data_IF_568946275733
#
_entry.id   IF_568946275733
#
_cell.length_a   1.000
_cell.length_b   1.000
_cell.length_c   1.000
_cell.angle_alpha   90.00
_cell.angle_beta   90.00
_cell.angle_gamma   90.00
#
_symmetry.space_group_name_H-M   'P 1'
#
loop_
_entity.id
_entity.type
_entity.pdbx_description
1 polymer ?
#
# COMPACT_ATOMS: atom_id res chain seq x y z
N UNK A 1 15.33 -0.76 7.87
CA UNK A 1 15.60 -1.63 7.36
C UNK A 1 15.74 -1.59 6.03
N UNK A 2 16.98 -1.89 5.13
CA UNK A 2 16.93 -1.87 3.63
C UNK A 2 16.62 -3.48 3.04
N UNK A 3 15.55 -3.48 1.84
CA UNK A 3 15.03 -4.79 1.41
C UNK A 3 14.95 -4.02 -0.27
N UNK A 4 15.41 -5.22 -1.16
CA UNK A 4 15.73 -5.30 -2.32
C UNK A 4 14.42 -5.43 -3.08
N UNK A 5 13.84 -4.88 -4.40
CA UNK A 5 12.56 -5.17 -4.76
C UNK A 5 12.89 -5.19 -6.55
N UNK A 6 11.36 -5.48 -7.07
CA UNK A 6 11.72 -5.36 -8.71
C UNK A 6 10.44 -4.35 -8.86
N UNK A 7 10.90 -3.75 -9.70
CA UNK A 7 9.85 -2.25 -10.01
C UNK A 7 8.62 -2.81 -11.01
N UNK A 8 8.07 -2.29 -11.52
CA UNK A 8 6.93 -2.80 -12.22
C UNK A 8 7.63 -2.60 -14.42
N UNK A 9 8.54 -2.34 -13.99
CA UNK A 9 9.75 -1.98 -15.32
C UNK A 9 10.62 -3.27 -15.69
N UNK A 10 11.05 -4.08 -14.38
CA UNK A 10 11.85 -4.91 -14.37
C UNK A 10 12.97 -4.69 -13.30
N UNK A 11 13.22 -3.59 -13.52
CA UNK A 11 14.74 -2.82 -12.77
C UNK A 11 14.32 -3.29 -11.24
N UNK A 12 15.74 -3.63 -10.52
CA UNK A 12 15.86 -3.80 -9.12
C UNK A 12 16.47 -2.62 -8.47
N UNK A 13 15.42 -2.59 -7.40
CA UNK A 13 15.14 -1.22 -6.38
C UNK A 13 16.05 -1.48 -5.07
N UNK A 14 16.79 -0.90 -4.20
CA UNK A 14 17.06 -0.37 -2.77
C UNK A 14 15.72 0.09 -2.28
N UNK A 15 15.27 -0.18 -1.26
CA UNK A 15 14.30 0.62 -0.71
C UNK A 15 14.85 0.62 1.18
N UNK A 16 14.31 1.71 1.63
CA UNK A 16 15.14 2.01 3.08
C UNK A 16 12.82 1.61 3.51
N UNK A 17 12.94 0.42 4.22
CA UNK A 17 11.78 0.20 5.10
C UNK A 17 11.89 0.04 6.64
N UNK A 18 10.45 0.80 6.98
CA UNK A 18 10.54 1.05 8.56
C UNK A 18 8.91 0.49 8.87
N UNK A 19 9.24 -0.15 9.95
CA UNK A 19 8.14 -0.26 10.88
C UNK A 19 7.09 1.05 11.70
N UNK A 20 6.25 1.07 11.55
CA UNK A 20 4.98 2.23 12.27
C UNK A 20 3.67 1.36 12.30
N UNK A 21 3.19 1.96 12.89
CA UNK A 21 1.59 1.98 13.03
C UNK A 21 0.32 2.68 12.18
N UNK A 22 -0.81 1.69 12.17
CA UNK A 22 -1.87 2.41 10.88
C UNK A 22 -3.40 2.27 11.90
N UNK A 23 -4.16 3.13 11.68
CA UNK A 23 -5.30 2.58 12.35
C UNK A 23 -6.39 2.72 10.98
N UNK A 24 -6.55 1.39 10.45
CA UNK A 24 -6.86 0.41 9.55
C UNK A 24 -8.47 0.02 9.76
N UNK A 25 -9.04 0.65 9.43
CA UNK A 25 -10.96 0.24 9.36
C UNK A 25 -11.11 -0.20 11.13
N UNK A 26 -10.48 1.24 11.80
CA UNK A 26 -10.63 1.03 13.35
C UNK A 26 -9.80 0.34 14.22
N UNK A 27 -8.86 -1.16 13.95
CA UNK A 27 -7.81 -1.76 14.12
C UNK A 27 -6.31 -0.91 14.53
N UNK A 28 -5.92 -1.27 14.95
CA UNK A 28 -4.21 -0.56 14.84
C UNK A 28 -3.88 -1.73 14.57
N UNK A 29 -2.96 -1.30 13.25
CA UNK A 29 -1.94 -2.65 12.69
C UNK A 29 -0.52 -2.05 12.51
N UNK A 30 0.53 -2.86 13.48
CA UNK A 30 1.78 -2.78 12.81
C UNK A 30 2.24 -2.80 11.13
N UNK A 31 2.27 -1.97 10.76
CA UNK A 31 3.02 -2.66 9.18
C UNK A 31 4.47 -1.94 8.68
N UNK A 32 5.19 -2.82 7.59
CA UNK A 32 6.05 -1.80 6.92
C UNK A 32 5.48 -0.94 6.10
N UNK A 33 6.79 0.13 6.26
CA UNK A 33 6.24 0.95 5.59
C UNK A 33 7.87 1.31 4.26
N UNK A 34 7.50 1.44 3.06
CA UNK A 34 8.59 1.85 2.18
C UNK A 34 8.98 3.52 2.27
N UNK A 35 10.20 4.00 2.26
CA UNK A 35 10.20 5.40 1.78
C UNK A 35 9.92 5.42 0.40
N UNK A 36 9.22 6.58 0.03
CA UNK A 36 9.07 7.16 -1.22
C UNK A 36 8.71 8.87 -1.41
N UNK A 37 8.92 9.44 -2.20
CA UNK A 37 9.12 11.14 -2.40
C UNK A 37 7.55 10.82 -3.18
N UNK A 38 6.55 10.14 -2.79
CA UNK A 38 5.78 10.54 -3.42
C UNK A 38 4.19 10.04 -2.04
N UNK A 39 2.68 10.67 -2.66
CA UNK A 39 2.00 10.57 -1.77
C UNK A 39 2.06 9.26 -1.02
N UNK A 40 1.27 8.47 -0.07
CA UNK A 40 1.30 7.02 0.30
C UNK A 40 0.35 6.52 -0.60
N UNK A 41 1.32 4.93 -0.74
CA UNK A 41 0.94 4.30 -1.29
C UNK A 41 0.16 3.04 -0.21
N UNK A 42 -1.21 2.31 -0.75
CA UNK A 42 -1.40 1.59 -0.27
C UNK A 42 -1.14 0.15 -0.66
N UNK A 43 -0.01 -0.71 0.01
CA UNK A 43 0.34 -2.11 -0.80
C UNK A 43 -0.59 -3.24 -0.41
N UNK A 44 -0.81 -4.34 -1.46
CA UNK A 44 -1.70 -5.30 -1.12
C UNK A 44 -1.76 -5.82 0.36
N UNK A 45 -0.51 -5.78 1.13
CA UNK A 45 -0.75 -6.26 2.71
C UNK A 45 -1.88 -5.73 3.44
N UNK A 46 -2.23 -4.26 3.14
CA UNK A 46 -3.36 -3.91 3.94
C UNK A 46 -4.71 -4.30 3.05
N UNK A 47 -4.45 -4.84 2.08
CA UNK A 47 -5.72 -4.90 1.40
C UNK A 47 -6.40 -6.25 1.25
N UNK A 48 -5.58 -7.02 1.77
CA UNK A 48 -5.90 -8.43 2.52
C UNK A 48 -7.28 -8.41 2.75
N UNK A 49 -8.27 -9.21 2.69
CA UNK A 49 -9.85 -9.24 3.38
C UNK A 49 -10.64 -8.21 3.27
N UNK A 50 -10.25 -7.11 1.71
CA UNK A 50 -10.87 -5.84 1.52
C UNK A 50 -10.91 -6.11 -0.01
N UNK A 51 -12.18 -5.51 -0.73
CA UNK A 51 -12.20 -5.27 -2.47
C UNK A 51 -12.33 -3.86 -2.58
N UNK A 52 -11.43 -3.73 -3.09
CA UNK A 52 -10.83 -2.49 -4.22
C UNK A 52 -11.55 -2.16 -5.23
N UNK A 53 -12.34 -1.35 -5.54
CA UNK A 53 -12.90 -1.25 -6.97
C UNK A 53 -12.16 0.65 -7.18
N UNK A 54 -11.87 0.38 -8.15
CA UNK A 54 -11.85 1.54 -8.76
C UNK A 54 -12.34 2.04 -10.19
N UNK A 55 -12.75 2.94 -10.60
CA UNK A 55 -12.84 4.02 -11.41
C UNK A 55 -12.12 4.17 -12.70
N UNK A 56 -12.16 3.86 -13.61
CA UNK A 56 -10.71 3.44 -14.90
C UNK A 56 -10.90 5.15 -15.68
N UNK A 57 -11.16 6.29 -14.91
CA UNK A 57 -11.15 7.87 -15.54
C UNK A 57 -10.33 8.71 -14.54
N UNK A 58 -9.68 9.82 -15.11
CA UNK A 58 -9.86 11.15 -14.19
C UNK A 58 -10.21 11.77 -13.19
N UNK A 59 -10.12 11.45 -11.89
CA UNK A 59 -11.01 11.92 -11.02
C UNK A 59 -11.98 10.84 -10.53
N UNK A 60 -11.75 9.84 -11.09
CA UNK A 60 -12.78 8.30 -10.73
C UNK A 60 -12.51 7.87 -9.27
N UNK A 61 -13.42 7.56 -8.87
CA UNK A 61 -13.68 6.90 -7.29
C UNK A 61 -12.98 6.10 -7.22
N UNK A 62 -12.22 5.63 -6.33
CA UNK A 62 -11.13 4.47 -5.31
C UNK A 62 -12.29 4.19 -4.10
N UNK A 63 -12.71 3.06 -4.08
CA UNK A 63 -13.19 2.66 -2.45
C UNK A 63 -12.64 1.42 -1.84
N UNK A 64 -12.36 1.25 -0.90
CA UNK A 64 -11.35 -0.14 0.13
C UNK A 64 -12.67 -0.49 0.28
N UNK A 65 -12.95 -1.44 0.89
CA UNK A 65 -14.38 -2.03 1.74
C UNK A 65 -13.72 -3.07 2.37
N UNK A 66 -14.19 -3.69 3.37
CA UNK A 66 -14.14 -5.46 4.08
C UNK A 66 -14.96 -6.30 2.91
N UNK A 67 -14.47 -7.19 2.92
CA UNK A 67 -15.09 -8.75 2.20
C UNK A 67 -16.14 -8.96 3.02
N UNK A 68 -17.21 -9.12 3.30
CA UNK A 68 -17.97 -9.64 4.03
C UNK A 68 -18.38 -11.38 3.62
#
# INVERSE_FOLDING_TARGET
MQEEGILGDGSLCMFNVFETTVIWDGQIKSIEINESETDPLVGMGLLDGYELNIQGFAGGLVTIKPLS
#
